data_IF_119390098023
#
_entry.id   IF_119390098023
#
_cell.length_a   1.000
_cell.length_b   1.000
_cell.length_c   1.000
_cell.angle_alpha   90.00
_cell.angle_beta   90.00
_cell.angle_gamma   90.00
#
_symmetry.space_group_name_H-M   'P 1'
#
loop_
_entity.id
_entity.type
_entity.pdbx_description
1 polymer ?
#
# COMPACT_ATOMS: atom_id res chain seq x y z
N UNK A 1 18.97 11.38 -26.88
CA UNK A 1 16.94 11.54 -27.37
C UNK A 1 16.94 12.45 -28.85
N UNK A 2 18.04 13.35 -29.13
CA UNK A 2 17.75 14.43 -29.71
C UNK A 2 17.56 13.71 -31.11
N UNK A 3 18.70 12.73 -31.64
CA UNK A 3 18.50 12.42 -32.92
C UNK A 3 17.55 11.24 -32.90
N UNK A 4 16.82 10.85 -31.94
CA UNK A 4 15.40 9.99 -32.44
C UNK A 4 14.01 10.94 -32.62
N UNK A 5 14.31 12.05 -31.76
CA UNK A 5 12.97 12.82 -31.65
C UNK A 5 12.97 14.22 -31.50
N UNK A 6 13.48 14.80 -32.58
CA UNK A 6 14.03 15.99 -32.50
C UNK A 6 13.40 17.41 -32.80
N UNK A 7 11.89 17.15 -33.00
CA UNK A 7 11.36 18.28 -32.51
C UNK A 7 10.91 18.79 -31.25
N UNK A 8 10.74 16.96 -30.59
CA UNK A 8 9.89 17.04 -29.51
C UNK A 8 11.03 17.43 -28.13
N UNK A 9 12.51 16.65 -28.23
CA UNK A 9 13.66 17.70 -27.80
C UNK A 9 14.28 18.95 -27.75
N UNK A 10 14.14 19.20 -28.98
CA UNK A 10 14.20 20.94 -29.24
C UNK A 10 13.06 21.71 -28.62
N UNK A 11 12.05 21.33 -28.53
CA UNK A 11 10.98 21.98 -27.95
C UNK A 11 11.26 22.01 -26.36
N UNK A 12 11.28 20.60 -25.83
CA UNK A 12 12.21 20.41 -24.26
C UNK A 12 13.52 21.45 -23.80
N UNK A 13 14.39 21.46 -24.43
CA UNK A 13 15.67 22.33 -24.67
C UNK A 13 15.02 24.41 -24.75
N UNK A 14 14.47 24.50 -25.56
CA UNK A 14 13.99 25.51 -25.00
C UNK A 14 13.20 25.98 -24.46
N UNK A 15 12.26 25.43 -24.05
CA UNK A 15 11.77 25.48 -22.95
C UNK A 15 12.12 24.98 -21.20
N UNK A 16 13.08 24.31 -20.83
CA UNK A 16 13.58 24.09 -19.53
C UNK A 16 15.15 24.35 -19.74
N UNK A 17 15.69 24.77 -20.69
CA UNK A 17 17.26 24.79 -20.52
C UNK A 17 17.56 25.77 -21.12
N UNK A 18 17.42 26.50 -21.75
CA UNK A 18 17.37 27.92 -22.48
C UNK A 18 16.61 28.98 -21.41
N UNK A 19 15.15 29.03 -21.21
CA UNK A 19 14.52 29.34 -20.86
C UNK A 19 15.01 29.65 -19.60
N UNK A 20 15.82 29.12 -18.28
CA UNK A 20 16.23 28.56 -17.08
C UNK A 20 17.92 28.76 -17.17
N UNK A 21 18.66 28.75 -18.05
CA UNK A 21 20.16 28.24 -18.28
C UNK A 21 20.36 28.87 -18.89
N UNK A 22 22.02 28.63 -19.31
CA UNK A 22 22.83 28.43 -20.20
C UNK A 22 22.88 27.31 -21.29
N UNK A 23 22.97 27.47 -22.74
CA UNK A 23 23.15 26.55 -23.20
C UNK A 23 23.13 26.91 -24.87
N UNK A 24 23.69 26.11 -25.83
CA UNK A 24 23.17 26.47 -27.14
C UNK A 24 22.02 26.45 -27.63
N UNK A 25 21.73 27.51 -28.82
CA UNK A 25 20.42 27.72 -28.93
C UNK A 25 19.85 26.69 -29.53
N UNK A 26 20.21 25.72 -29.94
CA UNK A 26 19.43 24.51 -30.54
C UNK A 26 20.24 23.09 -29.82
N UNK A 27 19.18 21.79 -29.33
CA UNK A 27 19.85 20.99 -28.83
C UNK A 27 20.55 19.66 -30.24
N UNK A 28 20.29 20.12 -31.23
CA UNK A 28 20.95 19.90 -31.93
C UNK A 28 22.37 20.36 -32.50
N UNK A 29 22.97 21.59 -31.92
CA UNK A 29 23.92 22.14 -32.10
C UNK A 29 24.51 21.96 -30.86
N UNK A 30 24.02 21.22 -29.57
CA UNK A 30 24.60 20.95 -28.11
C UNK A 30 25.96 19.64 -28.49
N UNK A 31 26.89 19.47 -27.76
CA UNK A 31 27.74 18.67 -27.65
C UNK A 31 26.76 17.09 -27.19
N UNK A 32 27.74 15.74 -27.29
CA UNK A 32 26.49 14.81 -26.31
C UNK A 32 27.61 14.77 -25.22
N UNK A 33 26.40 14.66 -23.82
CA UNK A 33 27.23 14.70 -22.93
C UNK A 33 27.91 13.74 -22.40
N UNK A 34 29.42 13.91 -21.76
CA UNK A 34 30.11 12.99 -21.24
C UNK A 34 29.63 12.67 -19.76
N UNK A 35 30.25 11.45 -19.86
CA UNK A 35 29.90 10.56 -19.04
C UNK A 35 30.54 11.04 -17.37
N UNK A 36 29.87 11.04 -16.37
CA UNK A 36 30.24 11.76 -15.26
C UNK A 36 31.24 10.55 -14.51
N UNK A 37 31.04 10.69 -13.37
CA UNK A 37 31.41 9.34 -12.01
C UNK A 37 30.27 8.62 -11.52
N UNK A 38 30.46 7.21 -11.63
CA UNK A 38 29.54 6.70 -11.00
C UNK A 38 29.94 6.32 -9.87
N UNK A 39 28.71 6.25 -9.10
CA UNK A 39 28.40 5.67 -7.43
C UNK A 39 28.56 4.42 -7.81
N UNK A 40 29.22 3.12 -7.84
CA UNK A 40 28.53 2.01 -7.54
C UNK A 40 28.05 1.61 -6.00
N UNK A 41 27.69 2.42 -5.57
CA UNK A 41 27.23 2.44 -3.74
C UNK A 41 26.21 2.45 -3.96
N UNK A 42 25.78 4.03 -4.31
CA UNK A 42 24.86 4.59 -4.45
C UNK A 42 23.34 3.36 -5.59
N UNK A 43 24.29 2.62 -6.44
CA UNK A 43 23.24 2.52 -7.54
C UNK A 43 23.29 0.75 -6.96
N UNK A 44 23.91 0.19 -6.15
CA UNK A 44 23.35 -0.77 -4.95
C UNK A 44 22.40 -0.66 -4.18
N UNK A 45 22.52 0.61 -3.31
CA UNK A 45 21.56 1.07 -2.29
C UNK A 45 20.31 1.25 -3.10
N UNK A 46 19.75 1.54 -4.32
CA UNK A 46 18.98 1.95 -5.02
C UNK A 46 18.35 0.43 -5.53
N UNK A 47 19.19 -0.49 -5.99
CA UNK A 47 18.65 -1.74 -6.50
C UNK A 47 18.02 -2.45 -5.51
N UNK A 48 18.44 -2.57 -4.08
CA UNK A 48 17.59 -2.85 -3.13
C UNK A 48 16.32 -2.24 -2.46
N UNK A 49 16.64 -0.61 -2.77
CA UNK A 49 15.22 0.14 -2.30
C UNK A 49 14.04 0.02 -3.42
N UNK A 50 14.47 -0.43 -4.69
CA UNK A 50 13.86 -0.45 -5.47
C UNK A 50 12.88 -2.25 -5.38
N UNK A 51 13.92 -3.04 -4.98
CA UNK A 51 13.51 -4.72 -5.14
C UNK A 51 12.14 -3.99 -3.25
N UNK A 52 12.38 -3.61 -2.77
CA UNK A 52 11.90 -3.35 -1.61
C UNK A 52 10.22 -2.80 -1.94
N UNK A 53 10.27 -1.54 -2.86
CA UNK A 53 9.58 -1.22 -3.48
C UNK A 53 8.55 -1.85 -4.23
N UNK A 54 9.00 -2.43 -5.00
CA UNK A 54 8.73 -3.89 -5.93
C UNK A 54 7.77 -4.64 -5.39
N UNK A 55 8.65 -5.14 -4.01
CA UNK A 55 7.94 -6.54 -3.34
C UNK A 55 6.77 -5.76 -2.75
N UNK A 56 6.90 -4.94 -1.94
CA UNK A 56 5.78 -4.23 -1.24
C UNK A 56 4.35 -3.62 -2.06
N UNK A 57 4.96 -3.08 -3.25
CA UNK A 57 3.33 -2.81 -3.89
C UNK A 57 2.64 -4.30 -5.02
N UNK A 58 3.47 -5.01 -4.85
CA UNK A 58 3.09 -6.66 -5.24
C UNK A 58 2.73 -7.16 -3.89
N UNK A 59 2.83 -6.89 -2.88
CA UNK A 59 1.80 -7.57 -1.90
C UNK A 59 0.49 -6.48 -1.60
N UNK A 60 0.85 -5.26 -2.04
CA UNK A 60 -0.64 -4.61 -2.00
C UNK A 60 -1.25 -5.29 -2.60
N UNK A 61 -0.99 -5.06 -4.15
CA UNK A 61 -1.93 -6.11 -5.21
C UNK A 61 -2.62 -7.34 -4.60
N UNK A 62 -1.90 -8.34 -4.33
CA UNK A 62 -2.26 -9.63 -3.98
C UNK A 62 -3.02 -9.94 -2.95
N UNK A 63 -3.15 -8.93 -1.64
CA UNK A 63 -4.45 -8.65 -1.24
C UNK A 63 -5.09 -7.70 -1.46
N UNK A 64 -5.57 -6.75 -2.94
CA UNK A 64 -6.67 -6.28 -3.46
C UNK A 64 -6.60 -4.37 -2.62
N UNK A 65 -5.01 -3.85 -2.05
CA UNK A 65 -5.20 -2.70 -1.65
C UNK A 65 -4.67 -2.11 -2.61
N UNK A 66 -5.50 -1.02 -2.98
CA UNK A 66 -4.80 0.50 -3.96
C UNK A 66 -4.20 1.12 -3.25
N UNK A 67 -2.95 1.35 -3.87
CA UNK A 67 -1.98 2.40 -3.59
C UNK A 67 -2.32 3.27 -2.55
N UNK A 68 -3.44 4.26 -3.05
CA UNK A 68 -3.78 5.14 -2.69
C UNK A 68 -4.28 5.70 -0.84
N UNK A 69 -4.86 4.01 -0.75
CA UNK A 69 -4.98 3.87 0.72
C UNK A 69 -4.22 3.66 1.96
N UNK A 70 -3.63 4.68 2.22
CA UNK A 70 -2.24 4.67 3.01
C UNK A 70 -2.61 3.75 4.15
N UNK A 71 -1.29 3.10 4.33
CA UNK A 71 -1.01 1.41 5.57
C UNK A 71 -0.24 2.18 6.95
N UNK A 72 -0.69 1.31 7.94
CA UNK A 72 0.01 2.10 9.00
C UNK A 72 1.48 1.83 8.85
N UNK A 73 2.36 0.33 8.30
CA UNK A 73 3.36 0.31 8.55
C UNK A 73 3.95 -0.72 7.30
N UNK A 74 4.58 -0.64 7.20
CA UNK A 74 5.67 -1.56 6.42
C UNK A 74 7.14 -2.13 7.13
N UNK A 75 6.98 -3.42 7.08
CA UNK A 75 8.25 -4.51 8.07
C UNK A 75 9.17 -4.45 7.30
N UNK A 76 10.82 -4.39 7.73
CA UNK A 76 11.72 -4.89 6.74
C UNK A 76 12.80 -5.09 7.92
N UNK A 77 13.76 -6.00 7.57
CA UNK A 77 14.57 -6.21 8.01
C UNK A 77 15.55 -5.72 8.20
N UNK A 78 16.10 -6.13 9.47
CA UNK A 78 17.24 -4.86 10.56
C UNK A 78 18.53 -4.42 9.77
N UNK A 79 18.74 -5.72 9.10
CA UNK A 79 20.05 -5.82 8.11
C UNK A 79 19.82 -4.71 6.97
N UNK A 80 18.55 -4.22 6.62
CA UNK A 80 18.36 -3.12 5.56
C UNK A 80 18.18 -1.82 6.03
N UNK A 81 18.42 -1.71 7.31
CA UNK A 81 17.97 -0.11 7.83
C UNK A 81 19.09 0.66 7.18
N UNK A 82 20.34 0.13 7.16
CA UNK A 82 21.20 0.95 7.13
C UNK A 82 21.10 1.46 5.19
N UNK A 83 20.97 1.03 4.80
CA UNK A 83 21.23 0.84 3.01
C UNK A 83 19.32 1.58 2.87
N UNK A 84 18.16 1.53 3.41
CA UNK A 84 16.85 1.85 3.39
C UNK A 84 16.78 3.13 3.73
N UNK A 85 17.66 4.14 5.40
CA UNK A 85 17.29 4.52 5.93
C UNK A 85 17.50 6.36 5.24
N UNK A 86 18.74 6.20 4.15
CA UNK A 86 18.57 7.46 3.63
C UNK A 86 17.56 7.56 2.82
N UNK A 87 16.51 6.98 2.27
CA UNK A 87 15.44 6.58 1.56
C UNK A 87 13.68 6.61 1.67
N UNK A 88 14.10 6.83 3.50
CA UNK A 88 12.91 6.20 3.79
C UNK A 88 11.46 6.89 3.47
N UNK A 89 11.42 8.27 3.14
CA UNK A 89 10.70 9.19 2.46
C UNK A 89 9.89 9.04 0.93
N UNK A 90 10.99 8.12 0.30
CA UNK A 90 11.12 7.95 -0.98
C UNK A 90 10.16 6.41 -0.47
N UNK A 91 10.47 5.18 -0.11
CA UNK A 91 9.63 4.36 0.18
C UNK A 91 8.43 4.37 0.80
N UNK A 92 8.72 5.14 1.28
CA UNK A 92 7.17 5.92 2.30
C UNK A 92 5.84 6.22 1.58
N UNK A 93 6.50 6.93 0.54
CA UNK A 93 5.62 7.64 -0.87
C UNK A 93 5.09 6.86 -1.95
N UNK A 94 6.11 6.11 -2.04
CA UNK A 94 5.82 5.18 -2.76
C UNK A 94 4.88 3.90 -2.95
N UNK A 95 5.07 3.58 -1.62
CA UNK A 95 4.04 2.50 -1.07
C UNK A 95 2.98 2.86 -0.47
N UNK A 96 2.74 4.21 0.43
CA UNK A 96 2.07 5.13 0.71
C UNK A 96 2.08 4.51 2.36
N UNK A 97 2.79 4.67 3.55
CA UNK A 97 2.91 3.58 4.30
C UNK A 97 3.05 5.22 5.33
N UNK A 98 2.67 4.72 6.75
CA UNK A 98 2.68 5.72 7.54
C UNK A 98 4.21 5.54 8.23
N UNK A 99 4.69 4.50 8.46
CA UNK A 99 5.85 4.15 8.99
C UNK A 99 6.59 3.10 8.51
N UNK A 100 8.14 2.72 8.87
CA UNK A 100 8.60 1.48 8.83
C UNK A 100 9.33 1.27 9.69
N UNK A 101 9.09 -0.49 9.99
CA UNK A 101 9.96 -0.84 10.97
C UNK A 101 10.50 -1.64 10.76
N UNK A 102 11.76 -1.82 11.65
CA UNK A 102 12.35 -2.38 11.09
C UNK A 102 12.74 -4.05 12.32
N UNK A 103 12.56 -5.15 11.86
CA UNK A 103 12.61 -6.60 12.50
C UNK A 103 13.90 -7.12 12.77
N UNK A 104 13.89 -7.80 13.97
CA UNK A 104 15.15 -8.64 13.81
C UNK A 104 14.77 -10.21 13.48
N UNK A 105 13.19 -10.61 13.80
CA UNK A 105 12.65 -11.73 13.70
C UNK A 105 11.02 -11.44 12.93
N UNK A 106 10.96 -12.05 11.98
CA UNK A 106 10.10 -12.11 11.23
C UNK A 106 8.93 -13.04 11.48
N UNK A 107 9.58 -13.97 12.14
CA UNK A 107 8.51 -15.47 12.67
C UNK A 107 7.65 -14.46 13.77
N UNK A 108 8.09 -13.25 14.61
CA UNK A 108 7.17 -12.60 15.14
C UNK A 108 5.66 -11.93 14.45
N UNK A 109 5.72 -11.96 13.34
CA UNK A 109 4.46 -11.69 12.37
C UNK A 109 3.41 -12.94 12.14
N UNK A 110 3.80 -14.28 12.07
CA UNK A 110 2.98 -15.01 11.61
C UNK A 110 2.88 -16.32 13.43
N UNK A 111 1.72 -16.82 13.40
CA UNK A 111 1.28 -17.78 14.28
C UNK A 111 1.49 -19.12 13.75
N UNK A 112 2.06 -19.74 14.68
CA UNK A 112 2.38 -21.14 14.82
C UNK A 112 1.26 -22.05 14.75
N UNK A 113 0.66 -22.97 13.74
CA UNK A 113 -0.60 -23.93 14.35
C UNK A 113 -0.20 -25.70 13.94
N UNK A 114 -0.60 -26.05 14.67
CA UNK A 114 -1.01 -27.62 14.61
C UNK A 114 -1.60 -28.10 13.27
N UNK A 115 -1.42 -29.02 12.44
CA UNK A 115 -2.19 -29.75 11.23
C UNK A 115 -2.24 -30.85 11.44
N UNK A 116 -3.35 -31.79 11.51
CA UNK A 116 -3.53 -33.04 11.25
C UNK A 116 -2.63 -33.30 9.75
N UNK A 117 -1.59 -34.70 10.19
CA UNK A 117 -1.08 -35.35 8.83
C UNK A 117 -1.87 -36.40 8.45
N UNK A 118 -2.84 -35.84 7.64
CA UNK A 118 -4.28 -37.01 7.25
C UNK A 118 -3.42 -38.34 6.46
N UNK A 119 -2.11 -38.28 6.18
CA UNK A 119 -1.30 -39.67 5.74
C UNK A 119 -1.53 -40.61 7.34
N UNK A 120 -0.51 -40.16 7.93
CA UNK A 120 -0.39 -41.03 9.06
C UNK A 120 -1.57 -40.63 10.28
N UNK A 121 -2.40 -39.95 10.27
CA UNK A 121 -3.42 -39.78 11.00
C UNK A 121 -4.50 -40.36 10.08
N UNK A 122 -4.92 -40.96 9.27
CA UNK A 122 -5.79 -41.39 8.35
C UNK A 122 -5.53 -43.20 9.11
N UNK A 123 -4.41 -43.47 9.16
CA UNK A 123 -4.02 -45.07 9.52
C UNK A 123 -3.73 -45.38 11.05
N UNK A 124 -3.48 -44.61 11.50
CA UNK A 124 -4.02 -44.66 13.38
C UNK A 124 -5.59 -44.02 13.83
N UNK A 125 -5.84 -42.85 13.04
CA UNK A 125 -6.87 -42.59 13.97
C UNK A 125 -8.57 -43.42 13.29
N UNK A 126 -8.47 -43.60 12.07
CA UNK A 126 -9.68 -44.26 11.38
C UNK A 126 -11.16 -43.62 11.39
N UNK A 127 -11.76 -43.91 12.09
CA UNK A 127 -12.86 -43.99 12.80
C UNK A 127 -12.88 -42.19 13.45
N UNK A 128 -11.97 -42.15 13.85
CA UNK A 128 -11.64 -41.32 15.05
C UNK A 128 -11.33 -39.73 14.27
N UNK A 129 -11.22 -39.92 13.35
CA UNK A 129 -9.84 -38.78 12.36
C UNK A 129 -10.81 -37.52 11.93
N UNK A 130 -12.57 -37.85 11.51
CA UNK A 130 -13.03 -36.62 11.61
C UNK A 130 -13.32 -35.70 13.07
N UNK A 131 -13.29 -36.88 13.74
CA UNK A 131 -14.00 -35.62 15.42
C UNK A 131 -12.84 -35.58 15.94
N UNK A 132 -11.28 -36.02 15.48
CA UNK A 132 -10.19 -34.88 16.00
C UNK A 132 -10.32 -34.20 15.36
N UNK A 133 -10.32 -33.79 13.55
CA UNK A 133 -10.01 -32.91 12.83
C UNK A 133 -11.43 -31.90 13.11
N UNK A 134 -12.71 -32.24 13.63
CA UNK A 134 -13.46 -31.11 13.95
C UNK A 134 -13.22 -30.35 15.36
N UNK A 135 -12.19 -31.28 16.39
CA UNK A 135 -12.40 -30.61 17.53
C UNK A 135 -11.25 -29.53 17.22
N UNK A 136 -9.97 -29.60 16.25
CA UNK A 136 -9.18 -28.47 15.91
C UNK A 136 -8.99 -27.63 15.10
N UNK A 137 -10.37 -27.77 14.15
CA UNK A 137 -11.33 -26.88 13.69
C UNK A 137 -11.99 -25.96 14.40
N UNK A 138 -12.26 -25.92 15.96
CA UNK A 138 -13.10 -25.55 16.59
C UNK A 138 -11.93 -24.83 18.10
N UNK A 139 -10.51 -25.49 18.29
CA UNK A 139 -9.72 -24.52 18.85
C UNK A 139 -9.41 -23.55 18.78
N UNK A 140 -9.54 -22.35 20.02
CA UNK A 140 -9.22 -20.94 20.04
C UNK A 140 -7.79 -20.90 20.09
N UNK A 141 -7.36 -19.68 19.58
CA UNK A 141 -6.28 -19.51 19.68
C UNK A 141 -4.82 -19.32 20.40
N UNK A 142 -5.76 -19.36 21.52
CA UNK A 142 -4.98 -19.73 22.99
C UNK A 142 -4.57 -21.25 23.07
N UNK A 143 -5.46 -22.11 22.73
CA UNK A 143 -5.93 -24.05 22.95
C UNK A 143 -4.69 -24.13 22.14
N UNK A 144 -4.91 -23.50 20.83
CA UNK A 144 -3.95 -23.79 19.45
C UNK A 144 -2.45 -23.51 20.07
N UNK A 145 -2.02 -22.58 20.23
CA UNK A 145 -0.86 -22.31 21.25
C UNK A 145 -0.43 -23.00 22.38
N UNK A 146 -1.53 -23.48 23.20
CA UNK A 146 -0.99 -24.53 24.13
C UNK A 146 -0.56 -25.64 23.56
N UNK A 147 -0.90 -25.87 22.56
CA UNK A 147 -0.56 -27.34 21.85
C UNK A 147 0.34 -27.20 21.09
N UNK A 148 0.67 -26.06 20.15
CA UNK A 148 2.07 -25.79 20.02
C UNK A 148 3.21 -25.65 20.59
N UNK A 149 3.25 -25.26 22.21
CA UNK A 149 4.10 -25.32 23.07
C UNK A 149 4.21 -26.58 23.72
N UNK A 150 2.87 -27.81 24.13
CA UNK A 150 3.25 -28.98 24.19
C UNK A 150 3.93 -29.50 22.89
N UNK A 151 3.96 -29.78 21.53
CA UNK A 151 4.03 -30.36 21.00
C UNK A 151 5.66 -30.02 21.09
N UNK A 152 6.56 -28.97 20.62
CA UNK A 152 7.85 -28.28 20.99
C UNK A 152 8.69 -28.65 22.53
N UNK A 153 7.68 -28.89 23.33
CA UNK A 153 8.21 -30.13 24.88
C UNK A 153 8.52 -31.40 25.24
N UNK A 154 6.89 -31.83 24.39
CA UNK A 154 6.51 -32.88 24.47
C UNK A 154 5.55 -33.55 23.56
N UNK A 155 6.21 -35.26 23.47
CA UNK A 155 5.48 -35.18 22.01
C UNK A 155 4.04 -36.85 22.19
N UNK A 156 3.09 -36.19 23.11
CA UNK A 156 2.02 -36.76 23.14
C UNK A 156 1.23 -35.58 23.30
N UNK A 157 0.27 -34.99 22.62
CA UNK A 157 -0.53 -34.04 22.18
C UNK A 157 -1.96 -34.34 22.90
N UNK A 158 -2.31 -33.34 24.21
CA UNK A 158 -3.73 -33.86 24.65
C UNK A 158 -4.58 -32.32 23.80
N UNK A 159 -5.86 -33.09 23.25
CA UNK A 159 -6.65 -32.27 22.57
C UNK A 159 -7.78 -32.07 23.39
N UNK A 160 -8.24 -30.59 23.66
CA UNK A 160 -9.51 -30.39 24.49
C UNK A 160 -10.76 -31.04 23.74
N UNK A 161 -11.25 -31.91 24.36
CA UNK A 161 -12.61 -33.17 23.99
C UNK A 161 -12.35 -34.00 23.24
N UNK A 162 -10.63 -34.66 23.43
CA UNK A 162 -10.17 -36.13 22.48
C UNK A 162 -9.54 -36.75 23.85
N UNK A 163 -10.24 -38.07 24.59
CA UNK A 163 -9.84 -38.65 25.59
C UNK A 163 -8.14 -38.91 25.51
N UNK A 164 -7.90 -39.91 24.72
CA UNK A 164 -7.20 -40.08 24.50
C UNK A 164 -5.55 -38.73 23.84
N UNK A 165 -4.36 -39.63 24.36
CA UNK A 165 -3.06 -38.76 24.15
C UNK A 165 -2.73 -39.19 22.38
N UNK A 166 -2.40 -37.56 22.08
CA UNK A 166 -2.25 -38.08 20.36
C UNK A 166 -0.87 -38.16 20.31
N UNK A 167 -0.17 -39.12 19.50
CA UNK A 167 1.27 -38.89 19.36
C UNK A 167 1.63 -37.92 18.40
N UNK A 168 2.35 -37.04 18.25
CA UNK A 168 3.44 -35.92 17.81
C UNK A 168 3.87 -36.17 16.54
N UNK A 169 3.30 -37.34 16.28
CA UNK A 169 4.09 -38.02 14.38
C UNK A 169 2.24 -37.74 13.48
N UNK A 170 1.47 -37.78 14.54
CA UNK A 170 -0.10 -37.40 13.91
C UNK A 170 -0.26 -36.22 13.40
N UNK A 171 0.70 -35.25 13.26
CA UNK A 171 0.82 -33.55 13.71
C UNK A 171 2.03 -33.24 12.49
N UNK A 172 1.59 -31.81 11.95
CA UNK A 172 2.51 -31.10 10.82
C UNK A 172 2.29 -29.68 11.68
N UNK A 173 3.60 -29.11 11.97
CA UNK A 173 3.69 -28.18 12.48
C UNK A 173 3.90 -26.65 11.42
N UNK A 174 3.02 -26.05 11.40
CA UNK A 174 3.10 -25.15 10.42
C UNK A 174 2.89 -23.68 10.85
N UNK A 175 3.08 -22.74 10.02
CA UNK A 175 2.93 -21.17 10.61
C UNK A 175 2.31 -20.55 9.25
N UNK A 176 1.04 -19.58 9.50
CA UNK A 176 -0.13 -18.74 8.91
C UNK A 176 0.48 -17.15 9.10
N UNK A 177 0.27 -16.30 8.43
CA UNK A 177 0.21 -15.00 8.95
C UNK A 177 -0.31 -14.67 10.03
N UNK A 178 0.13 -13.42 10.56
CA UNK A 178 -1.26 -13.30 11.91
C UNK A 178 -2.21 -12.28 10.92
N UNK A 179 -3.35 -12.17 11.50
CA UNK A 179 -4.28 -11.21 11.15
C UNK A 179 -3.75 -9.88 10.87
N UNK A 180 -4.41 -9.61 9.51
CA UNK A 180 -4.16 -8.12 8.66
C UNK A 180 -2.61 -8.24 8.57
N UNK A 181 -1.56 -9.20 8.65
CA UNK A 181 0.05 -9.32 8.20
C UNK A 181 -0.01 -9.75 6.50
N UNK A 182 0.76 -9.20 5.97
CA UNK A 182 0.93 -9.63 4.52
C UNK A 182 2.35 -9.98 4.58
N UNK A 183 3.03 -11.06 4.30
CA UNK A 183 4.63 -10.95 3.92
C UNK A 183 4.95 -11.94 2.57
N UNK A 184 5.89 -11.27 1.85
CA UNK A 184 6.32 -11.83 1.05
C UNK A 184 8.03 -12.10 0.89
N UNK A 185 8.59 -13.06 0.14
CA UNK A 185 10.06 -13.11 0.33
C UNK A 185 10.63 -13.60 -0.61
N UNK A 186 10.06 -12.62 -2.01
CA UNK A 186 10.93 -13.11 -3.41
C UNK A 186 11.77 -12.15 -3.18
N UNK A 187 13.23 -12.50 -2.95
CA UNK A 187 14.42 -11.78 -3.17
C UNK A 187 14.99 -10.88 -1.91
N UNK A 188 13.73 -10.39 -1.22
CA UNK A 188 13.97 -9.01 -0.21
C UNK A 188 12.52 -9.73 0.74
N UNK A 189 12.83 -9.49 2.07
CA UNK A 189 11.90 -9.83 2.73
C UNK A 189 11.36 -8.43 3.30
N UNK A 190 9.88 -8.77 3.11
CA UNK A 190 8.95 -7.49 3.25
C UNK A 190 7.53 -8.12 3.84
N UNK A 191 7.49 -7.06 5.01
CA UNK A 191 5.66 -7.23 5.14
C UNK A 191 4.67 -6.57 5.53
N UNK A 192 3.26 -5.95 5.01
CA UNK A 192 3.06 -4.95 5.35
C UNK A 192 1.62 -5.25 6.36
N UNK A 193 1.43 -4.07 7.39
CA UNK A 193 0.13 -4.27 7.89
C UNK A 193 -0.86 -3.63 7.51
N UNK A 194 -1.64 -4.63 7.45
CA UNK A 194 -3.12 -4.36 6.07
C UNK A 194 -4.18 -3.99 6.60
N UNK A 195 -4.00 -3.90 8.82
CA UNK A 195 -5.52 -3.52 8.83
C UNK A 195 -5.65 -1.88 8.99
N UNK A 196 -6.94 -2.08 8.54
CA UNK A 196 -7.66 -0.61 8.00
C UNK A 196 -8.33 0.60 9.59
N UNK A 197 -7.63 0.99 9.77
CA UNK A 197 -7.95 1.67 11.11
C UNK A 197 -8.93 3.16 10.46
N UNK A 198 -10.23 3.39 11.34
CA UNK A 198 -11.16 4.37 10.69
C UNK A 198 -10.58 5.60 10.15
N UNK A 199 -9.26 6.02 11.00
CA UNK A 199 -8.46 7.36 10.27
C UNK A 199 -7.91 6.90 9.05
N UNK A 200 -7.24 5.86 8.67
CA UNK A 200 -6.50 5.34 7.57
C UNK A 200 -7.93 5.39 6.18
N UNK A 201 -8.69 4.79 6.33
CA UNK A 201 -9.92 4.81 5.75
C UNK A 201 -10.02 6.37 4.95
N UNK A 202 -10.34 7.17 6.39
CA UNK A 202 -10.89 8.47 6.10
C UNK A 202 -10.27 9.03 5.15
N UNK A 203 -8.37 8.95 5.25
CA UNK A 203 -7.48 9.44 4.72
C UNK A 203 -7.74 9.18 3.16
N UNK A 204 -7.89 7.70 3.11
CA UNK A 204 -7.94 6.84 1.75
C UNK A 204 -8.83 7.75 0.97
N UNK A 205 -10.18 7.90 1.51
CA UNK A 205 -11.24 8.66 0.78
C UNK A 205 -10.71 10.29 0.61
N UNK A 206 -10.23 10.66 1.67
CA UNK A 206 -10.05 11.74 0.89
C UNK A 206 -8.95 11.77 -0.15
N UNK A 207 -7.91 10.98 -0.04
CA UNK A 207 -6.90 11.16 -1.41
C UNK A 207 -7.22 10.48 -2.47
N UNK A 208 -8.39 9.67 -2.88
CA UNK A 208 -9.51 9.83 -3.58
C UNK A 208 -10.63 10.95 -4.38
N UNK A 209 -10.96 11.57 -3.54
CA UNK A 209 -11.54 12.52 -3.53
C UNK A 209 -10.50 13.95 -4.33
N UNK A 210 -9.73 13.79 -3.79
CA UNK A 210 -8.77 14.96 -4.06
C UNK A 210 -8.17 14.58 -5.46
N UNK A 211 -8.24 13.07 -5.84
CA UNK A 211 -7.68 13.29 -7.04
C UNK A 211 -8.73 12.96 -7.98
N UNK A 212 -10.12 12.86 -7.99
CA UNK A 212 -11.28 13.45 -8.43
C UNK A 212 -11.08 14.43 -9.04
N UNK A 213 -11.13 15.75 -8.25
CA UNK A 213 -10.82 17.10 -8.15
C UNK A 213 -9.84 17.49 -8.76
N UNK A 214 -8.82 17.08 -9.20
CA UNK A 214 -7.54 17.27 -10.10
C UNK A 214 -7.80 17.05 -11.55
N UNK A 215 -8.68 15.90 -11.89
CA UNK A 215 -9.05 15.01 -12.78
C UNK A 215 -10.36 15.85 -13.64
N UNK A 216 -11.12 16.48 -12.65
CA UNK A 216 -12.31 17.61 -12.79
C UNK A 216 -12.04 18.31 -13.54
N UNK A 217 -10.75 19.29 -12.77
CA UNK A 217 -10.11 20.77 -13.46
C UNK A 217 -9.39 20.31 -14.36
N UNK A 218 -8.96 19.17 -14.97
CA UNK A 218 -8.14 19.23 -16.36
C UNK A 218 -9.05 18.40 -17.26
N UNK A 219 -10.03 17.76 -16.56
CA UNK A 219 -11.45 17.52 -17.97
C UNK A 219 -12.15 18.89 -18.27
N UNK A 220 -12.73 19.69 -17.40
CA UNK A 220 -13.16 21.42 -17.73
C UNK A 220 -12.85 22.33 -18.06
N UNK A 221 -10.97 21.72 -18.38
CA UNK A 221 -10.02 22.67 -19.00
C UNK A 221 -9.08 23.93 -17.99
N UNK A 222 -8.84 23.67 -17.26
CA UNK A 222 -8.79 24.80 -16.36
C UNK A 222 -6.83 24.20 -16.41
N UNK A 223 -6.48 25.03 -16.23
CA UNK A 223 -4.48 25.03 -16.17
C UNK A 223 -4.42 24.59 -14.60
N UNK A 224 -3.04 24.21 -14.50
CA UNK A 224 -2.84 24.05 -13.11
C UNK A 224 -2.84 25.43 -12.29
N UNK A 225 -2.38 26.73 -12.37
CA UNK A 225 -2.04 27.44 -11.71
C UNK A 225 -3.76 27.92 -11.96
N UNK A 226 -4.92 27.89 -12.40
CA UNK A 226 -5.94 28.11 -12.10
C UNK A 226 -6.71 28.23 -10.94
N UNK A 227 -7.22 29.22 -10.28
CA UNK A 227 -8.46 29.34 -9.14
C UNK A 227 -9.42 29.07 -9.78
N UNK A 228 -9.88 27.60 -8.98
CA UNK A 228 -11.81 27.15 -8.94
C UNK A 228 -12.69 27.33 -8.07
N UNK A 229 -14.10 27.20 -8.27
CA UNK A 229 -15.25 26.73 -7.39
C UNK A 229 -14.95 25.52 -7.22
N UNK A 230 -15.38 24.97 -6.03
CA UNK A 230 -15.52 23.68 -5.79
C UNK A 230 -16.86 23.04 -5.31
N UNK A 231 -18.08 22.58 -5.44
CA UNK A 231 -19.01 22.29 -4.50
C UNK A 231 -18.89 20.37 -4.59
N UNK A 232 -19.75 19.60 -3.41
CA UNK A 232 -19.95 18.73 -3.11
C UNK A 232 -20.74 18.43 -2.75
N UNK A 233 -21.59 17.68 -3.35
CA UNK A 233 -23.21 16.45 -2.93
C UNK A 233 -22.94 15.26 -2.44
N UNK A 234 -23.75 14.80 -1.39
CA UNK A 234 -23.45 13.03 -1.57
C UNK A 234 -24.60 13.41 -0.17
N UNK A 235 -25.64 12.26 -0.23
CA UNK A 235 -26.14 11.23 0.33
C UNK A 235 -25.71 10.66 2.10
N UNK A 236 -23.88 10.14 2.05
CA UNK A 236 -23.30 9.67 2.91
C UNK A 236 -23.20 10.19 3.70
N UNK A 237 -22.98 10.11 4.73
CA UNK A 237 -22.35 10.46 6.04
C UNK A 237 -21.12 10.80 5.93
N UNK A 238 -20.36 9.79 5.90
CA UNK A 238 -18.72 9.49 6.29
C UNK A 238 -18.19 9.71 4.80
N UNK A 239 -18.67 10.10 3.48
CA UNK A 239 -18.24 11.32 2.82
C UNK A 239 -18.24 12.59 2.90
N UNK A 240 -19.34 13.18 3.33
CA UNK A 240 -19.50 14.36 4.04
C UNK A 240 -18.57 14.99 5.03
N UNK A 241 -18.11 14.11 5.80
CA UNK A 241 -17.36 13.98 7.20
C UNK A 241 -15.98 14.44 6.74
N UNK A 242 -15.56 13.44 5.92
CA UNK A 242 -14.34 13.50 5.32
C UNK A 242 -13.97 14.70 4.11
N UNK A 243 -14.98 15.39 3.43
CA UNK A 243 -14.95 16.73 2.59
C UNK A 243 -14.47 17.94 3.77
N UNK A 244 -15.76 17.44 4.69
CA UNK A 244 -15.27 19.04 6.10
C UNK A 244 -14.23 18.47 6.39
N UNK A 245 -13.82 17.70 7.10
CA UNK A 245 -13.04 17.65 8.14
C UNK A 245 -11.04 17.75 7.04
N UNK A 246 -11.40 17.33 5.60
CA UNK A 246 -10.15 17.68 4.89
C UNK A 246 -10.04 19.13 3.85
N UNK A 247 -11.28 19.65 4.21
CA UNK A 247 -11.69 20.59 3.51
C UNK A 247 -10.75 21.54 2.92
N UNK A 248 -9.89 22.02 4.27
CA UNK A 248 -8.81 22.85 3.74
C UNK A 248 -7.52 22.08 3.26
N UNK A 249 -7.21 20.84 2.93
CA UNK A 249 -6.32 20.47 2.54
C UNK A 249 -6.70 20.77 1.04
N UNK A 250 -8.24 20.00 0.92
CA UNK A 250 -8.33 20.31 -0.50
C UNK A 250 -8.34 21.27 -1.24
N UNK A 251 -8.80 22.49 -1.09
CA UNK A 251 -8.31 24.00 -1.12
C UNK A 251 -7.58 24.30 -1.43
N UNK A 252 -6.20 23.85 -0.51
CA UNK A 252 -5.05 24.05 -0.85
C UNK A 252 -4.54 23.35 -1.71
N UNK A 253 -4.77 21.86 -2.42
CA UNK A 253 -4.19 21.15 -3.10
C UNK A 253 -4.58 21.32 -4.88
N UNK A 254 -5.99 21.63 -4.73
CA UNK A 254 -6.37 22.21 -5.76
C UNK A 254 -6.62 23.53 -6.02
N UNK A 255 -6.19 24.42 -5.45
CA UNK A 255 -5.64 25.83 -5.81
C UNK A 255 -7.72 26.28 -5.77
N UNK A 256 -8.94 25.66 -4.88
CA UNK A 256 -10.39 26.07 -4.92
C UNK A 256 -10.69 26.87 -4.00
N UNK A 257 -11.77 27.30 -4.03
CA UNK A 257 -12.69 27.50 -2.79
C UNK A 257 -13.60 26.66 -2.56
N UNK A 258 -14.64 25.92 -1.58
CA UNK A 258 -15.77 25.35 -1.50
C UNK A 258 -16.89 25.80 -0.92
N UNK A 259 -17.80 26.04 -1.73
CA UNK A 259 -19.53 26.67 -1.77
C UNK A 259 -20.21 26.12 -2.72
N UNK A 260 -21.45 26.30 -1.98
CA UNK A 260 -22.10 25.36 -3.13
C UNK A 260 -22.43 26.10 -4.02
N UNK A 261 -22.83 25.54 -5.27
CA UNK A 261 -22.77 26.19 -6.62
C UNK A 261 -24.50 25.72 -7.11
N UNK A 262 -25.06 26.99 -8.11
CA UNK A 262 -26.33 27.19 -8.40
C UNK A 262 -26.13 26.95 -10.13
N UNK A 263 -24.96 27.38 -10.19
CA UNK A 263 -24.50 27.09 -12.28
C UNK A 263 -23.33 25.98 -12.02
N UNK A 264 -23.06 25.00 -12.47
CA UNK A 264 -21.58 25.05 -12.02
C UNK A 264 -21.31 24.15 -13.95
N UNK A 265 -19.91 24.76 -14.44
CA UNK A 265 -19.38 24.87 -15.22
C UNK A 265 -19.60 23.02 -15.82
N UNK A 266 -19.00 22.35 -14.71
CA UNK A 266 -19.29 20.62 -15.05
C UNK A 266 -19.37 20.47 -13.78
N UNK A 267 -20.13 18.97 -14.15
CA UNK A 267 -20.11 18.19 -12.69
C UNK A 267 -20.07 16.60 -12.66
N UNK A 268 -19.42 15.99 -11.85
CA UNK A 268 -19.55 14.60 -12.36
C UNK A 268 -19.76 13.54 -10.84
N UNK A 269 -20.16 12.69 -11.10
CA UNK A 269 -20.55 11.57 -10.17
C UNK A 269 -19.29 10.58 -9.58
N UNK A 270 -19.06 11.03 -8.90
CA UNK A 270 -17.97 10.09 -8.77
C UNK A 270 -18.40 9.00 -7.59
N UNK A 271 -18.00 7.56 -8.10
CA UNK A 271 -18.13 6.69 -7.37
C UNK A 271 -16.51 5.98 -6.19
N UNK A 272 -17.10 6.17 -5.10
CA UNK A 272 -16.51 5.58 -3.71
C UNK A 272 -16.76 4.26 -3.09
N UNK A 273 -15.81 4.10 -2.62
CA UNK A 273 -16.12 2.47 -1.63
C UNK A 273 -17.09 2.09 -0.79
N UNK A 274 -17.24 3.75 -0.69
CA UNK A 274 -18.39 3.95 0.72
C UNK A 274 -19.93 4.30 0.15
N UNK A 275 -19.74 4.66 -1.05
CA UNK A 275 -20.73 4.99 -2.03
C UNK A 275 -20.34 6.36 -2.83
N UNK A 276 -21.57 6.96 -3.36
CA UNK A 276 -21.43 8.23 -4.58
C UNK A 276 -20.90 9.51 -3.89
N UNK A 277 -19.76 10.72 -4.33
CA UNK A 277 -20.27 12.07 -4.16
C UNK A 277 -20.15 12.65 -5.80
N UNK A 278 -21.02 14.10 -5.57
CA UNK A 278 -21.01 14.33 -6.87
C UNK A 278 -20.14 15.84 -6.55
N UNK A 279 -19.08 15.81 -7.27
CA UNK A 279 -18.36 16.64 -7.42
C UNK A 279 -18.81 17.82 -8.85
N UNK A 280 -18.98 19.22 -8.22
CA UNK A 280 -19.03 20.13 -8.94
C UNK A 280 -18.05 21.17 -9.12
N UNK A 281 -17.30 22.12 -10.51
CA UNK A 281 -16.82 22.65 -10.52
C UNK A 281 -16.92 23.77 -11.51
N UNK A 282 -16.64 24.94 -10.90
CA UNK A 282 -17.21 26.32 -11.57
C UNK A 282 -15.82 27.08 -11.74
N UNK A 283 -15.96 28.72 -12.42
CA UNK A 283 -14.82 29.72 -13.18
C UNK A 283 -15.08 30.38 -11.30
N UNK A 284 -14.34 31.06 -10.99
CA UNK A 284 -14.45 32.08 -9.90
C UNK A 284 -15.13 33.23 -10.65
N UNK A 285 -14.96 33.63 -11.61
CA UNK A 285 -15.85 34.91 -12.42
C UNK A 285 -17.43 34.53 -12.57
N UNK A 286 -17.73 33.09 -12.68
CA UNK A 286 -18.77 32.51 -12.94
C UNK A 286 -19.87 32.49 -11.78
N UNK A 287 -19.30 32.09 -10.80
CA UNK A 287 -20.52 32.38 -9.26
C UNK A 287 -21.20 33.74 -9.01
#
# INVERSE_FOLDING_TARGET
MAPVLPFMTEHIWQNMTLKYGAGEESVHLSDFPKAGVVDEAVLKNVEVVRAVITQALKLRNDKNIKVKQPLSALYLDKQLELVCAPYFDIIKDEINVKEIVYLTDFASLSTEYLSLNFQVAGRQLRDDLNKVNELFDKLTDDEMAACVATYRKERPITVSGYKNSLPGELFNLLSKEKEHMAKSQSGVLVALNTELTDALKTEGLYREILRHCQLLRKEAGFAVSDKVLLDFETAVPALSSVVNEYGADIRRETLSEVRHLQSPLMMKKIQLDEGSLTAKIARIDQA
#
